data_IF_141626281255
#
_entry.id   IF_141626281255
#
_cell.length_a   1.000
_cell.length_b   1.000
_cell.length_c   1.000
_cell.angle_alpha   90.00
_cell.angle_beta   90.00
_cell.angle_gamma   90.00
#
_symmetry.space_group_name_H-M   'P 1'
#
loop_
_entity.id
_entity.type
_entity.pdbx_description
1 polymer ?
#
# COMPACT_ATOMS: atom_id res chain seq x y z
N UNK A 1 -4.90 -31.77 -9.65
CA UNK A 1 -4.30 -31.69 -10.67
C UNK A 1 -2.65 -32.76 -10.65
N UNK A 2 -2.30 -33.18 -12.04
CA UNK A 2 -1.22 -33.99 -11.68
C UNK A 2 -0.19 -32.58 -12.11
N UNK A 3 1.37 -32.88 -11.49
CA UNK A 3 2.59 -31.93 -12.04
C UNK A 3 3.24 -32.56 -13.54
N UNK A 4 3.53 -32.07 -13.95
CA UNK A 4 4.45 -32.21 -15.48
C UNK A 4 6.02 -31.75 -14.58
N UNK A 5 6.90 -32.75 -14.89
CA UNK A 5 8.44 -32.23 -15.03
C UNK A 5 8.45 -32.02 -16.55
N UNK A 6 9.49 -30.94 -16.54
CA UNK A 6 9.83 -30.83 -18.35
C UNK A 6 11.40 -30.96 -17.69
N UNK A 7 12.04 -31.26 -18.68
CA UNK A 7 13.68 -30.99 -19.15
C UNK A 7 14.05 -29.32 -20.27
N UNK A 8 14.37 -28.35 -19.74
CA UNK A 8 14.80 -27.38 -20.37
C UNK A 8 16.11 -27.06 -19.88
N UNK A 9 17.19 -26.49 -21.35
CA UNK A 9 18.23 -26.36 -20.83
C UNK A 9 18.93 -26.83 -20.26
N UNK A 10 18.62 -28.12 -19.63
CA UNK A 10 19.45 -29.07 -18.75
C UNK A 10 18.92 -29.11 -17.07
N UNK A 11 18.19 -28.49 -17.10
CA UNK A 11 17.05 -27.71 -15.55
C UNK A 11 15.78 -28.27 -15.86
N UNK A 12 15.19 -28.84 -14.25
CA UNK A 12 13.87 -29.67 -14.14
C UNK A 12 12.93 -28.66 -13.72
N UNK A 13 11.99 -28.54 -14.66
CA UNK A 13 10.95 -27.32 -13.80
C UNK A 13 9.39 -28.58 -13.96
N UNK A 14 8.68 -28.02 -12.87
CA UNK A 14 7.67 -28.81 -11.99
C UNK A 14 6.62 -27.72 -12.76
N UNK A 15 5.85 -27.64 -13.49
CA UNK A 15 4.49 -27.10 -13.87
C UNK A 15 3.35 -27.69 -13.46
N UNK A 16 2.38 -27.57 -13.42
CA UNK A 16 1.04 -27.65 -13.51
C UNK A 16 0.00 -28.09 -14.78
N UNK A 17 -0.18 -29.36 -14.99
CA UNK A 17 -0.84 -29.99 -16.01
C UNK A 17 -2.42 -29.06 -16.64
N UNK A 18 -2.22 -28.65 -17.74
CA UNK A 18 -3.28 -27.51 -18.31
C UNK A 18 -3.57 -28.08 -19.14
N UNK A 19 -3.49 -29.30 -19.62
CA UNK A 19 -4.21 -30.38 -20.70
C UNK A 19 -3.02 -30.66 -21.69
N UNK A 20 -3.19 -31.42 -22.73
CA UNK A 20 -1.75 -31.04 -23.94
C UNK A 20 -1.69 -30.14 -24.70
N UNK A 21 -2.48 -29.37 -25.43
CA UNK A 21 -2.63 -28.05 -25.70
C UNK A 21 -2.22 -26.67 -25.38
N UNK A 22 -2.45 -26.96 -23.98
CA UNK A 22 -1.69 -25.73 -23.33
C UNK A 22 -0.22 -26.36 -22.73
N UNK A 23 0.24 -27.32 -22.30
CA UNK A 23 1.17 -28.44 -21.96
C UNK A 23 1.96 -27.51 -22.86
N UNK A 24 1.76 -28.28 -24.23
CA UNK A 24 3.16 -27.56 -25.16
C UNK A 24 3.11 -26.44 -25.50
N UNK A 25 1.94 -25.06 -25.36
CA UNK A 25 2.25 -23.91 -25.57
C UNK A 25 3.49 -23.45 -24.21
N UNK A 26 3.35 -23.90 -23.09
CA UNK A 26 4.36 -23.52 -21.69
C UNK A 26 5.03 -24.03 -22.31
N UNK A 27 5.39 -25.35 -23.23
CA UNK A 27 7.18 -26.04 -23.44
C UNK A 27 7.40 -25.30 -24.38
N UNK A 28 6.69 -24.75 -25.37
CA UNK A 28 7.23 -23.64 -26.30
C UNK A 28 8.04 -22.64 -25.41
N UNK A 29 6.73 -21.72 -25.03
CA UNK A 29 7.05 -20.93 -24.10
C UNK A 29 8.65 -20.93 -23.21
N UNK A 30 8.32 -21.84 -22.92
CA UNK A 30 9.91 -22.22 -21.89
C UNK A 30 11.23 -22.49 -22.92
N UNK A 31 10.72 -23.08 -23.83
CA UNK A 31 12.49 -23.57 -24.94
C UNK A 31 12.46 -21.68 -25.63
N UNK A 32 11.86 -21.43 -25.62
CA UNK A 32 11.80 -19.92 -25.87
C UNK A 32 12.78 -18.90 -25.04
N UNK A 33 11.97 -18.71 -24.51
CA UNK A 33 12.99 -18.28 -23.14
C UNK A 33 14.35 -18.96 -22.50
N UNK A 34 14.59 -19.85 -22.54
CA UNK A 34 15.73 -20.70 -21.79
C UNK A 34 16.95 -21.14 -23.00
N UNK A 35 16.01 -21.44 -24.15
CA UNK A 35 16.70 -21.81 -25.38
C UNK A 35 17.12 -21.14 -26.55
N UNK A 36 16.25 -20.08 -26.42
CA UNK A 36 16.52 -18.97 -27.68
C UNK A 36 15.10 -19.72 -28.96
N UNK A 37 14.63 -20.49 -28.70
CA UNK A 37 13.90 -21.02 -29.71
C UNK A 37 12.59 -20.00 -30.34
N UNK A 38 12.27 -19.70 -31.78
CA UNK A 38 11.53 -18.70 -31.79
C UNK A 38 9.95 -19.23 -31.00
N UNK A 39 8.88 -18.71 -30.46
CA UNK A 39 7.44 -18.31 -30.17
C UNK A 39 6.55 -17.53 -30.70
N UNK A 40 5.62 -18.36 -30.97
CA UNK A 40 4.33 -17.98 -31.58
C UNK A 40 3.55 -17.04 -30.64
N UNK A 41 3.81 -15.92 -29.98
CA UNK A 41 2.43 -15.85 -29.41
C UNK A 41 1.07 -15.60 -29.37
N UNK A 42 1.16 -15.08 -30.76
CA UNK A 42 -0.30 -15.39 -31.44
C UNK A 42 -1.27 -16.74 -31.13
N UNK A 43 -0.61 -17.93 -31.32
CA UNK A 43 -0.81 -19.79 -31.11
C UNK A 43 -0.94 -19.45 -29.77
N UNK A 44 0.16 -18.92 -28.96
CA UNK A 44 -0.31 -19.08 -27.37
C UNK A 44 -1.41 -18.32 -27.00
N UNK A 45 -1.27 -16.81 -27.21
CA UNK A 45 -2.80 -16.49 -26.95
C UNK A 45 -4.27 -17.28 -27.26
N UNK A 46 -4.08 -17.67 -28.91
CA UNK A 46 -4.96 -18.80 -29.27
C UNK A 46 -5.37 -20.05 -28.37
N UNK A 47 -4.19 -20.51 -27.88
CA UNK A 47 -4.45 -21.93 -26.92
C UNK A 47 -5.01 -21.60 -25.27
N UNK A 48 -4.60 -20.33 -25.24
CA UNK A 48 -4.57 -19.60 -23.72
C UNK A 48 -6.21 -18.98 -23.40
N UNK A 49 -6.77 -18.33 -24.40
CA UNK A 49 -8.11 -18.42 -25.19
C UNK A 49 -9.01 -19.36 -24.37
N UNK A 50 -8.57 -20.67 -25.23
CA UNK A 50 -9.72 -21.39 -25.55
C UNK A 50 -9.55 -22.42 -24.15
N UNK A 51 -8.28 -22.34 -23.15
CA UNK A 51 -8.43 -23.29 -22.19
C UNK A 51 -9.45 -22.16 -21.14
N UNK A 52 -9.44 -20.69 -21.01
CA UNK A 52 -10.27 -20.49 -20.38
C UNK A 52 -11.56 -20.16 -20.31
N UNK A 53 -12.19 -20.54 -21.69
CA UNK A 53 -13.36 -20.68 -21.72
C UNK A 53 -13.65 -22.17 -21.15
N UNK A 54 -12.66 -23.11 -22.10
CA UNK A 54 -13.10 -24.62 -21.09
C UNK A 54 -13.46 -24.78 -19.21
N UNK A 55 -13.08 -23.32 -18.78
CA UNK A 55 -12.35 -23.76 -17.50
C UNK A 55 -12.70 -22.45 -16.59
N UNK A 56 -13.55 -21.59 -17.41
CA UNK A 56 -14.06 -20.42 -16.39
C UNK A 56 -14.85 -20.43 -15.44
N UNK A 57 -14.96 -21.52 -14.67
CA UNK A 57 -15.31 -21.59 -13.22
C UNK A 57 -14.58 -21.87 -12.30
N UNK A 58 -13.53 -22.31 -13.14
CA UNK A 58 -12.41 -23.03 -11.99
C UNK A 58 -11.22 -22.34 -11.49
N UNK A 59 -11.14 -21.23 -10.50
CA UNK A 59 -10.37 -20.31 -10.10
C UNK A 59 -9.21 -20.92 -10.08
N UNK A 60 -8.88 -22.56 -9.50
CA UNK A 60 -7.85 -22.88 -9.41
C UNK A 60 -7.19 -23.33 -10.12
N UNK A 61 -7.75 -23.29 -11.23
CA UNK A 61 -7.25 -23.70 -12.71
C UNK A 61 -6.35 -22.42 -13.39
N UNK A 62 -7.16 -21.17 -13.13
CA UNK A 62 -6.54 -19.84 -13.77
C UNK A 62 -5.12 -19.59 -12.79
N UNK A 63 -5.46 -20.16 -11.42
CA UNK A 63 -4.52 -20.10 -10.39
C UNK A 63 -2.86 -20.94 -11.03
N UNK A 64 -3.43 -21.98 -11.22
CA UNK A 64 -2.23 -23.10 -12.67
C UNK A 64 -1.52 -22.63 -13.56
N UNK A 65 -2.39 -21.95 -13.92
CA UNK A 65 -2.55 -21.34 -15.50
C UNK A 65 -0.44 -20.04 -15.04
N UNK A 66 -1.88 -19.03 -14.32
CA UNK A 66 -0.27 -18.06 -14.11
C UNK A 66 0.57 -18.36 -13.33
N UNK A 67 0.14 -19.74 -12.32
CA UNK A 67 1.72 -20.00 -11.10
C UNK A 67 2.64 -21.21 -12.70
N UNK A 68 2.35 -21.30 -13.35
CA UNK A 68 3.16 -21.66 -14.52
C UNK A 68 4.26 -20.93 -15.10
N UNK A 69 3.85 -19.45 -15.14
CA UNK A 69 4.77 -18.47 -15.54
C UNK A 69 5.68 -18.29 -14.33
N UNK A 70 5.77 -18.15 -13.30
CA UNK A 70 6.28 -17.74 -12.00
C UNK A 70 7.80 -18.32 -12.25
N UNK A 71 8.49 -19.09 -12.80
CA UNK A 71 9.76 -20.05 -12.89
C UNK A 71 10.48 -18.72 -13.82
N UNK A 72 9.41 -18.64 -15.35
CA UNK A 72 10.28 -17.44 -16.31
C UNK A 72 10.26 -15.75 -15.04
N UNK A 73 9.33 -15.53 -14.83
CA UNK A 73 9.21 -14.74 -14.16
C UNK A 73 10.25 -14.31 -13.45
N UNK A 74 10.99 -15.11 -12.32
CA UNK A 74 11.87 -15.42 -11.51
C UNK A 74 13.09 -15.29 -12.36
N UNK A 75 13.30 -15.50 -13.05
CA UNK A 75 14.22 -15.96 -14.20
C UNK A 75 14.68 -14.73 -14.67
N UNK A 76 13.79 -13.86 -15.48
CA UNK A 76 14.00 -12.54 -15.94
C UNK A 76 14.65 -11.64 -14.74
N UNK A 77 13.81 -11.46 -13.72
CA UNK A 77 14.12 -10.55 -12.45
C UNK A 77 15.75 -10.78 -11.97
N UNK A 78 16.31 -12.25 -11.58
CA UNK A 78 17.71 -12.88 -11.42
C UNK A 78 18.28 -12.08 -12.61
N UNK A 79 17.67 -12.11 -13.75
CA UNK A 79 18.73 -11.95 -14.60
C UNK A 79 18.62 -10.12 -15.18
N UNK A 80 18.04 -8.98 -14.39
CA UNK A 80 18.36 -7.60 -14.24
C UNK A 80 17.09 -7.47 -15.48
N UNK A 81 16.50 -8.35 -16.46
CA UNK A 81 16.18 -8.15 -17.53
C UNK A 81 13.96 -7.86 -17.45
N UNK A 82 13.70 -6.84 -16.81
CA UNK A 82 13.00 -6.18 -15.82
C UNK A 82 11.67 -5.80 -17.11
N UNK A 83 12.22 -5.46 -17.92
CA UNK A 83 10.83 -4.95 -18.96
C UNK A 83 10.41 -6.70 -19.88
N UNK A 84 11.06 -7.49 -19.78
CA UNK A 84 10.42 -8.76 -20.12
C UNK A 84 9.76 -9.72 -19.05
N UNK A 85 10.29 -9.46 -17.74
CA UNK A 85 9.51 -9.52 -16.99
C UNK A 85 8.01 -9.08 -16.65
N UNK A 86 7.87 -7.79 -17.10
CA UNK A 86 6.75 -6.93 -16.90
C UNK A 86 5.71 -7.60 -18.23
N UNK A 87 6.54 -7.66 -19.37
CA UNK A 87 5.77 -8.25 -20.59
C UNK A 87 5.35 -9.72 -20.60
N UNK A 88 5.87 -10.40 -19.87
CA UNK A 88 5.19 -11.83 -19.42
C UNK A 88 4.07 -11.85 -18.86
N UNK A 89 3.74 -10.91 -17.90
CA UNK A 89 2.77 -10.67 -17.08
C UNK A 89 1.64 -10.06 -18.20
N UNK A 90 2.17 -9.00 -18.55
CA UNK A 90 0.92 -8.21 -20.04
C UNK A 90 0.22 -9.48 -20.83
N UNK A 91 0.95 -10.20 -21.40
CA UNK A 91 0.71 -10.59 -22.29
C UNK A 91 0.36 -12.24 -22.04
N UNK A 92 0.34 -12.53 -21.01
CA UNK A 92 -0.46 -13.45 -19.94
C UNK A 92 -1.78 -13.12 -19.58
N UNK A 93 -1.98 -11.72 -19.10
CA UNK A 93 -3.00 -11.03 -18.98
C UNK A 93 -4.09 -11.11 -20.38
N UNK A 94 -3.85 -10.63 -21.19
CA UNK A 94 -4.50 -10.38 -22.52
C UNK A 94 -5.79 -11.43 -22.67
N UNK A 95 -5.45 -13.09 -22.63
CA UNK A 95 -6.36 -13.99 -23.15
C UNK A 95 -7.57 -13.95 -22.28
N UNK A 96 -7.28 -13.88 -20.82
CA UNK A 96 -8.44 -13.66 -19.89
C UNK A 96 -9.33 -12.46 -20.24
N UNK A 97 -8.36 -11.27 -20.35
CA UNK A 97 -9.05 -9.94 -20.19
C UNK A 97 -9.44 -10.56 -21.84
N UNK A 98 -9.32 -10.65 -22.59
CA UNK A 98 -10.14 -10.67 -24.04
C UNK A 98 -11.20 -11.43 -23.89
N UNK A 99 -11.22 -12.54 -23.36
CA UNK A 99 -12.19 -13.66 -22.63
C UNK A 99 -13.52 -12.99 -22.00
N UNK A 100 -12.99 -12.34 -20.86
CA UNK A 100 -14.09 -11.60 -20.04
C UNK A 100 -14.77 -10.87 -21.05
N UNK A 101 -14.32 -10.35 -21.80
CA UNK A 101 -14.98 -8.70 -22.71
C UNK A 101 -15.79 -9.15 -23.45
N UNK A 102 -15.22 -10.22 -24.38
CA UNK A 102 -16.01 -11.27 -25.00
C UNK A 102 -17.82 -12.18 -23.84
N UNK A 103 -17.38 -12.46 -22.78
CA UNK A 103 -18.16 -13.04 -22.02
C UNK A 103 -18.71 -12.62 -20.61
N UNK A 104 -19.25 -11.30 -20.94
CA UNK A 104 -19.89 -10.16 -20.30
C UNK A 104 -21.18 -11.29 -18.95
N UNK A 105 -20.52 -10.90 -17.78
CA UNK A 105 -20.86 -11.54 -16.54
C UNK A 105 -19.86 -12.80 -15.92
N UNK A 106 -19.27 -13.55 -16.50
CA UNK A 106 -18.06 -14.55 -16.41
C UNK A 106 -16.87 -14.05 -15.96
N UNK A 107 -16.06 -14.88 -14.71
CA UNK A 107 -15.03 -14.16 -14.35
C UNK A 107 -13.42 -15.36 -14.55
N UNK A 108 -12.50 -14.58 -14.78
CA UNK A 108 -10.91 -15.21 -14.73
C UNK A 108 -10.61 -14.20 -13.84
N UNK A 109 -10.24 -15.29 -12.42
CA UNK A 109 -9.58 -14.82 -11.43
C UNK A 109 -7.64 -14.34 -11.94
N UNK A 110 -7.48 -13.13 -11.89
CA UNK A 110 -5.79 -12.93 -12.14
C UNK A 110 -5.33 -12.16 -11.29
N UNK A 111 -5.52 -12.65 -9.78
CA UNK A 111 -5.15 -12.16 -8.94
C UNK A 111 -3.27 -12.00 -8.30
N UNK A 112 -3.13 -13.28 -9.31
CA UNK A 112 -1.81 -14.19 -9.52
C UNK A 112 -0.93 -13.01 -10.36
N UNK A 113 -1.08 -12.58 -11.37
CA UNK A 113 -0.31 -11.99 -12.44
C UNK A 113 -0.51 -10.41 -12.13
N UNK A 114 -1.58 -10.20 -11.61
CA UNK A 114 -1.43 -8.52 -10.70
C UNK A 114 -0.18 -8.55 -9.68
N UNK A 115 -0.51 -9.55 -9.00
CA UNK A 115 0.42 -9.34 -7.67
C UNK A 115 2.10 -9.67 -8.39
N UNK A 116 2.09 -10.35 -9.28
CA UNK A 116 3.66 -10.38 -9.24
C UNK A 116 4.17 -9.78 -10.18
N UNK A 117 3.09 -8.66 -11.16
CA UNK A 117 3.65 -7.83 -11.72
C UNK A 117 3.83 -6.40 -11.35
N UNK A 118 2.92 -6.30 -10.19
CA UNK A 118 3.27 -5.18 -8.67
C UNK A 118 4.57 -5.63 -8.52
N UNK A 119 5.00 -6.59 -7.86
CA UNK A 119 6.05 -6.46 -7.30
C UNK A 119 6.75 -6.47 -8.27
N UNK A 120 7.58 -6.37 -9.59
CA UNK A 120 8.25 -5.96 -10.49
C UNK A 120 7.91 -4.83 -11.32
N UNK A 121 6.97 -3.75 -10.79
CA UNK A 121 7.10 -2.07 -11.03
C UNK A 121 7.85 -1.85 -9.44
N UNK A 122 7.27 -2.29 -8.24
CA UNK A 122 7.45 -1.97 -7.37
C UNK A 122 9.53 -1.85 -7.06
N UNK A 123 9.90 -3.00 -7.42
CA UNK A 123 11.46 -3.54 -7.72
C UNK A 123 11.94 -2.44 -8.47
N UNK A 124 11.41 -1.80 -9.38
CA UNK A 124 12.10 -0.98 -10.84
C UNK A 124 11.68 0.31 -10.20
N UNK A 125 10.76 0.55 -8.76
CA UNK A 125 10.56 1.59 -8.02
C UNK A 125 9.39 2.90 -9.12
N UNK A 126 8.69 1.89 -9.72
CA UNK A 126 7.31 2.34 -10.25
C UNK A 126 6.44 1.84 -9.20
N UNK A 127 6.13 2.58 -7.71
CA UNK A 127 5.26 2.52 -6.54
C UNK A 127 4.22 2.62 -7.28
N UNK A 128 3.48 3.73 -7.94
CA UNK A 128 1.81 3.73 -8.26
C UNK A 128 1.39 2.53 -8.90
N UNK A 129 1.94 2.37 -10.05
CA UNK A 129 1.74 1.11 -10.89
C UNK A 129 1.63 -0.20 -9.65
N UNK A 130 2.73 0.00 -9.37
CA UNK A 130 2.86 -1.37 -7.79
C UNK A 130 1.55 -1.54 -7.41
N UNK A 131 1.35 -0.28 -6.42
CA UNK A 131 0.68 -0.58 -6.00
C UNK A 131 -0.85 -0.93 -6.48
N UNK A 132 -1.38 -0.10 -7.30
CA UNK A 132 -2.52 -0.02 -7.98
C UNK A 132 -2.65 -1.51 -8.40
N UNK A 133 -1.96 -2.59 -9.50
CA UNK A 133 -1.67 -3.94 -9.33
C UNK A 133 -1.76 -5.12 -7.79
N UNK A 134 -0.86 -4.39 -7.23
CA UNK A 134 -1.64 -5.31 -5.43
C UNK A 134 -2.98 -4.84 -5.02
N UNK A 135 -3.65 -3.47 -5.43
CA UNK A 135 -4.58 -3.59 -4.81
C UNK A 135 -5.63 -4.31 -5.73
N UNK A 136 -5.72 -4.64 -7.03
CA UNK A 136 -6.08 -5.04 -8.14
C UNK A 136 -5.91 -6.79 -7.63
N UNK A 137 -4.82 -6.67 -7.34
CA UNK A 137 -4.88 -8.50 -6.70
C UNK A 137 -5.37 -9.02 -5.97
N UNK A 138 -5.84 -7.73 -4.62
CA UNK A 138 -6.07 -7.86 -3.50
C UNK A 138 -8.33 -7.98 -3.98
N UNK A 139 -8.22 -7.18 -4.92
CA UNK A 139 -10.00 -6.94 -5.78
C UNK A 139 -10.11 -8.44 -6.19
N UNK A 140 -9.68 -8.66 -6.96
CA UNK A 140 -9.65 -10.48 -7.42
C UNK A 140 -9.92 -11.33 -6.34
N UNK A 141 -9.40 -11.43 -5.38
CA UNK A 141 -9.27 -12.35 -4.54
C UNK A 141 -10.53 -12.33 -3.57
N UNK A 142 -10.80 -10.72 -3.40
CA UNK A 142 -12.09 -10.21 -2.49
C UNK A 142 -13.82 -11.12 -3.69
N UNK A 143 -13.71 -10.99 -5.07
CA UNK A 143 -14.26 -11.92 -5.74
C UNK A 143 -14.68 -12.98 -5.90
N UNK A 144 -13.33 -13.69 -5.13
CA UNK A 144 -13.49 -15.12 -4.83
C UNK A 144 -14.25 -15.30 -3.76
N UNK A 145 -15.32 -15.96 -4.02
CA UNK A 145 -16.20 -16.27 -2.77
C UNK A 145 -15.92 -17.91 -2.14
N UNK A 146 -14.66 -18.63 -2.64
CA UNK A 146 -14.39 -19.90 -2.51
C UNK A 146 -13.35 -19.83 -1.10
N UNK A 147 -12.81 -18.63 -0.92
CA UNK A 147 -11.74 -18.49 0.25
C UNK A 147 -11.68 -17.20 0.81
N UNK A 148 -10.88 -17.44 2.03
CA UNK A 148 -10.66 -16.31 2.71
C UNK A 148 -9.91 -15.20 2.43
N UNK A 149 -10.06 -14.03 1.52
CA UNK A 149 -9.04 -12.91 1.18
C UNK A 149 -8.01 -12.97 1.97
N UNK A 150 -8.64 -12.42 3.28
CA UNK A 150 -7.19 -12.18 4.28
C UNK A 150 -6.31 -13.05 4.75
N UNK A 151 -6.44 -14.15 4.06
CA UNK A 151 -5.32 -15.04 3.49
C UNK A 151 -4.34 -15.46 2.82
N UNK A 152 -4.77 -14.29 1.73
CA UNK A 152 -3.71 -14.06 0.50
C UNK A 152 -2.96 -12.80 0.74
N UNK A 153 -1.80 -13.75 -0.44
CA UNK A 153 -0.36 -12.43 -0.59
C UNK A 153 -0.81 -11.05 -0.55
N UNK A 154 -1.87 -11.01 -1.66
CA UNK A 154 -2.22 -8.85 -1.35
C UNK A 154 -2.47 -8.52 -0.08
N UNK A 155 -3.43 -8.98 0.50
CA UNK A 155 -3.74 -8.38 2.00
C UNK A 155 -2.83 -8.71 2.69
N UNK A 156 -1.79 -9.62 3.11
CA UNK A 156 -0.52 -9.61 3.61
C UNK A 156 0.45 -8.80 3.38
N UNK A 157 0.26 -8.34 2.02
CA UNK A 157 1.29 -6.88 1.54
C UNK A 157 0.62 -6.32 2.30
N UNK A 158 -0.31 -5.50 1.94
CA UNK A 158 -0.98 -4.10 2.39
C UNK A 158 -0.83 -4.07 4.23
N UNK A 159 -1.23 -5.18 4.85
CA UNK A 159 -1.02 -5.75 6.17
C UNK A 159 -0.19 -6.24 6.70
N UNK A 160 1.03 -5.43 6.37
CA UNK A 160 2.77 -6.18 6.64
C UNK A 160 3.01 -6.95 7.41
N UNK A 161 2.08 -8.34 6.82
CA UNK A 161 2.62 -9.61 7.71
C UNK A 161 3.71 -10.67 6.66
N UNK A 162 4.86 -9.80 7.00
CA UNK A 162 5.64 -10.53 6.96
C UNK A 162 6.29 -12.01 7.69
N UNK A 163 5.74 -12.75 8.45
CA UNK A 163 6.01 -14.05 8.84
C UNK A 163 5.05 -14.98 8.07
N UNK A 164 4.60 -14.69 7.31
CA UNK A 164 3.66 -16.03 6.70
C UNK A 164 4.88 -16.23 5.34
N UNK A 165 5.29 -17.78 5.80
CA UNK A 165 6.09 -18.28 5.10
C UNK A 165 6.04 -18.77 3.07
N UNK A 166 4.70 -18.36 2.68
CA UNK A 166 4.54 -18.61 1.27
C UNK A 166 4.20 -17.21 0.96
N UNK A 167 4.51 -15.77 1.62
CA UNK A 167 4.58 -14.64 1.03
C UNK A 167 6.23 -14.18 0.00
N UNK A 168 5.79 -14.25 -1.19
CA UNK A 168 6.99 -14.32 -2.00
C UNK A 168 7.67 -12.89 -2.00
N UNK A 169 6.74 -11.72 -1.73
CA UNK A 169 7.50 -10.34 -1.36
C UNK A 169 7.76 -9.78 0.17
N UNK A 170 8.24 -11.23 1.03
CA UNK A 170 8.03 -10.86 2.30
C UNK A 170 8.97 -10.13 3.00
N UNK A 171 10.08 -9.87 1.90
CA UNK A 171 11.33 -8.83 2.53
C UNK A 171 11.37 -7.54 2.07
N UNK A 172 10.33 -7.69 0.83
CA UNK A 172 9.69 -5.62 1.13
C UNK A 172 8.83 -5.39 2.36
N UNK A 173 7.77 -6.24 2.59
CA UNK A 173 6.73 -6.50 3.80
C UNK A 173 7.57 -6.10 4.80
N UNK A 174 8.54 -6.88 5.36
CA UNK A 174 9.81 -6.70 6.41
C UNK A 174 10.15 -5.39 6.55
N UNK A 175 10.59 -4.59 5.40
CA UNK A 175 11.25 -3.55 5.57
C UNK A 175 10.08 -2.42 6.04
N UNK A 176 8.87 -2.46 4.87
CA UNK A 176 7.81 -1.70 5.63
C UNK A 176 7.34 -1.95 6.74
N UNK A 177 7.57 -3.17 7.76
CA UNK A 177 7.04 -2.87 8.86
C UNK A 177 8.21 -2.81 9.84
N UNK A 178 9.55 -2.84 9.31
CA UNK A 178 10.69 -2.11 10.40
C UNK A 178 10.77 -0.83 10.40
N UNK A 179 10.33 -0.04 9.47
CA UNK A 179 10.29 1.81 8.96
C UNK A 179 9.06 1.94 10.20
N UNK A 180 7.86 1.22 9.76
CA UNK A 180 6.60 1.75 11.32
C UNK A 180 7.09 1.11 12.14
N UNK A 181 7.84 0.20 12.89
CA UNK A 181 8.49 0.10 14.18
C UNK A 181 9.22 0.97 14.83
N UNK A 182 9.88 1.82 13.95
CA UNK A 182 11.14 2.88 14.40
C UNK A 182 10.02 3.91 14.54
N UNK A 183 8.70 4.39 14.03
CA UNK A 183 8.13 5.55 14.06
C UNK A 183 7.63 5.33 15.53
N UNK A 184 6.75 4.05 15.63
CA UNK A 184 6.43 3.45 16.84
C UNK A 184 6.95 3.54 17.92
N UNK A 185 7.98 3.24 17.87
CA UNK A 185 9.13 2.87 19.25
C UNK A 185 9.23 4.45 19.66
N UNK A 186 9.50 5.50 18.66
CA UNK A 186 9.87 6.98 19.28
C UNK A 186 8.19 7.68 19.30
N UNK A 187 7.10 7.49 19.16
CA UNK A 187 6.02 7.85 19.60
C UNK A 187 5.99 6.85 21.58
N UNK A 188 5.81 6.24 21.68
CA UNK A 188 6.22 5.13 22.45
C UNK A 188 7.13 5.70 23.67
N UNK A 189 8.48 6.29 23.06
CA UNK A 189 9.23 6.58 24.12
C UNK A 189 9.23 8.25 24.82
N UNK A 190 9.11 9.10 23.76
CA UNK A 190 8.03 10.39 23.69
C UNK A 190 7.28 10.87 24.63
N UNK A 191 6.02 9.73 24.26
CA UNK A 191 4.81 10.08 25.13
C UNK A 191 3.94 8.87 26.28
N UNK A 192 5.05 8.24 26.75
CA UNK A 192 5.24 7.36 27.81
C UNK A 192 4.08 6.17 27.55
N UNK A 193 4.22 5.97 26.30
CA UNK A 193 3.13 4.76 25.89
C UNK A 193 3.82 3.57 25.54
N UNK A 194 2.76 2.69 25.62
CA UNK A 194 3.10 1.07 25.43
C UNK A 194 2.53 -0.01 24.38
N UNK A 195 1.98 0.97 23.40
CA UNK A 195 1.67 0.49 22.24
C UNK A 195 2.84 -0.52 21.44
N UNK A 196 2.77 -1.46 20.87
CA UNK A 196 3.72 -2.30 20.76
C UNK A 196 3.14 -2.45 18.88
N UNK A 197 4.19 -3.07 18.10
CA UNK A 197 3.82 -3.46 16.62
C UNK A 197 2.52 -4.50 16.40
N UNK A 198 3.04 -5.17 17.26
CA UNK A 198 2.13 -6.70 17.45
C UNK A 198 0.74 -5.74 18.05
N UNK A 199 0.22 -4.75 18.62
CA UNK A 199 -1.08 -4.46 18.93
C UNK A 199 -1.56 -3.38 17.88
N UNK A 200 -0.48 -2.78 17.27
CA UNK A 200 -0.95 -1.91 16.27
C UNK A 200 -1.78 -2.63 14.71
N UNK A 201 -0.96 -3.87 14.68
CA UNK A 201 -1.12 -4.69 13.59
C UNK A 201 -2.42 -5.68 13.62
N UNK A 202 -2.98 -5.93 14.91
CA UNK A 202 -3.70 -6.58 15.44
C UNK A 202 -5.43 -5.62 15.26
N UNK A 203 -4.74 -4.34 15.47
CA UNK A 203 -5.91 -3.41 16.14
C UNK A 203 -6.31 -2.73 14.95
N UNK A 204 -4.97 -2.52 13.93
CA UNK A 204 -5.75 -1.11 12.92
C UNK A 204 -5.05 -2.79 11.39
N UNK A 205 -4.17 -3.27 11.33
CA UNK A 205 -3.95 -3.31 9.79
C UNK A 205 -4.26 -5.10 9.36
N UNK A 206 -5.06 -5.35 10.39
CA UNK A 206 -5.37 -6.85 10.11
C UNK A 206 -6.97 -6.45 10.28
N UNK A 207 -7.19 -5.51 10.69
CA UNK A 207 -8.73 -5.02 11.22
C UNK A 207 -9.40 -3.44 10.88
N UNK A 208 -9.10 -3.24 9.66
CA UNK A 208 -9.27 -1.78 9.20
C UNK A 208 -10.75 -1.29 9.51
N UNK A 209 -10.72 0.13 9.16
CA UNK A 209 -11.95 0.62 8.79
C UNK A 209 -12.77 -0.41 7.15
N UNK A 210 -11.80 -0.17 6.67
CA UNK A 210 -12.08 -1.14 4.88
C UNK A 210 -10.70 -1.31 4.53
N UNK A 211 -10.76 -2.16 3.60
CA UNK A 211 -9.30 -2.21 2.66
C UNK A 211 -8.81 -1.14 1.95
N UNK A 212 -9.03 -0.61 1.41
CA UNK A 212 -9.18 1.11 1.02
C UNK A 212 -7.83 1.28 1.86
N UNK A 213 -8.32 1.85 2.84
CA UNK A 213 -7.92 2.67 4.40
C UNK A 213 -6.36 1.41 4.42
N UNK A 214 -6.39 0.44 4.46
CA UNK A 214 -5.18 -0.33 4.80
C UNK A 214 -4.35 0.34 3.50
N UNK A 215 -4.69 -0.33 2.45
CA UNK A 215 -3.67 0.07 1.16
C UNK A 215 -3.43 1.72 0.86
N UNK A 216 -4.23 2.28 1.04
CA UNK A 216 -3.63 3.57 1.43
C UNK A 216 -2.12 4.06 2.71
N UNK A 217 -3.06 3.13 3.72
CA UNK A 217 -1.66 3.24 4.73
C UNK A 217 -0.67 3.11 4.08
N UNK A 218 -0.24 1.46 3.37
CA UNK A 218 0.77 0.91 3.10
C UNK A 218 1.25 1.94 1.89
N UNK A 219 0.21 1.99 1.17
CA UNK A 219 1.41 3.08 -0.41
C UNK A 219 1.69 4.17 0.37
N UNK A 220 1.64 5.07 1.31
CA UNK A 220 1.53 6.68 1.66
C UNK A 220 3.17 5.79 2.87
N UNK A 221 2.76 4.62 3.43
CA UNK A 221 4.34 3.83 4.29
C UNK A 221 5.49 4.12 3.02
N UNK A 222 4.92 3.40 2.29
CA UNK A 222 6.12 2.76 1.52
C UNK A 222 7.10 4.69 0.64
N UNK A 223 6.04 5.04 0.13
CA UNK A 223 6.28 6.09 -0.61
C UNK A 223 7.46 7.20 0.99
N UNK A 224 6.91 6.88 1.56
CA UNK A 224 7.73 7.49 3.15
C UNK A 224 9.13 7.33 3.15
N UNK A 225 9.32 5.63 3.02
CA UNK A 225 10.06 5.25 3.04
C UNK A 225 11.21 5.14 2.21
N UNK A 226 10.52 5.28 0.84
CA UNK A 226 11.63 5.59 -0.26
C UNK A 226 12.15 7.17 -0.65
N UNK A 227 11.13 8.31 -0.02
CA UNK A 227 11.58 9.45 0.52
C UNK A 227 12.77 9.46 1.22
N UNK A 228 12.64 8.56 2.13
CA UNK A 228 13.94 8.85 3.38
C UNK A 228 15.63 8.46 2.29
N UNK A 229 15.31 8.02 0.90
CA UNK A 229 15.99 7.83 0.06
C UNK A 229 16.87 8.71 -0.71
N UNK A 230 15.62 10.09 -1.03
CA UNK A 230 16.62 11.31 -1.75
C UNK A 230 17.77 12.07 -0.94
N UNK A 231 18.17 12.17 -2.00
CA UNK A 231 19.11 13.45 -1.87
C UNK A 231 19.18 14.75 -1.53
N UNK A 232 19.52 15.08 -0.37
CA UNK A 232 19.17 16.50 0.40
C UNK A 232 19.02 17.25 -0.73
N UNK A 233 19.49 17.52 -1.98
CA UNK A 233 19.55 18.98 -2.40
C UNK A 233 18.48 18.73 -3.26
N UNK A 234 18.05 17.31 -3.54
CA UNK A 234 16.86 16.95 -4.60
C UNK A 234 15.55 17.34 -3.40
N UNK A 235 15.33 16.93 -2.31
CA UNK A 235 14.87 16.98 -1.37
C UNK A 235 14.47 18.46 -0.97
N UNK A 236 15.11 19.29 -1.36
CA UNK A 236 14.94 21.02 -1.07
C UNK A 236 14.70 22.04 -2.25
N UNK A 237 13.18 21.32 -2.62
CA UNK A 237 12.48 22.20 -3.74
C UNK A 237 10.96 22.67 -3.23
N UNK A 238 10.69 23.65 -3.56
CA UNK A 238 9.16 24.07 -3.74
C UNK A 238 8.21 23.04 -3.78
N UNK A 239 8.83 22.36 -5.32
CA UNK A 239 7.62 21.22 -5.74
C UNK A 239 8.16 19.83 -4.92
N UNK A 240 9.56 19.51 -3.80
CA UNK A 240 9.85 18.39 -3.18
C UNK A 240 8.81 18.62 -2.08
N UNK A 241 8.66 20.31 -1.37
CA UNK A 241 7.74 20.66 -1.06
C UNK A 241 5.98 20.30 -0.78
N UNK A 242 5.73 20.09 -2.18
CA UNK A 242 4.01 19.73 -2.50
C UNK A 242 4.33 18.27 -2.37
N UNK A 243 5.23 17.41 -2.93
CA UNK A 243 5.53 15.97 -3.29
C UNK A 243 5.40 15.76 -1.88
N UNK A 244 6.04 16.41 -0.42
CA UNK A 244 5.93 15.90 0.82
C UNK A 244 4.60 16.04 1.52
N UNK A 245 3.74 17.44 0.80
CA UNK A 245 2.55 18.15 1.58
C UNK A 245 1.68 16.34 1.43
N UNK A 246 1.83 16.50 -0.09
CA UNK A 246 0.81 15.19 -0.11
C UNK A 246 1.15 14.01 0.17
N UNK A 247 2.21 13.48 0.77
CA UNK A 247 2.43 12.48 1.59
C UNK A 247 1.78 12.71 2.74
N UNK A 248 2.13 13.58 3.60
CA UNK A 248 1.60 13.86 4.54
C UNK A 248 0.19 13.92 4.75
N UNK A 249 -0.58 14.86 3.69
CA UNK A 249 -1.66 14.74 3.61
C UNK A 249 -2.86 12.99 3.39
N UNK A 250 -2.04 12.27 2.93
CA UNK A 250 -2.38 11.25 2.62
C UNK A 250 -2.75 10.22 4.05
N UNK A 251 -1.34 10.50 5.02
CA UNK A 251 -1.66 9.71 6.34
C UNK A 251 -2.45 10.67 7.08
N UNK A 252 -2.79 11.53 7.12
CA UNK A 252 -4.10 12.43 7.79
C UNK A 252 -5.16 12.45 7.09
N UNK A 253 -5.62 11.80 5.65
CA UNK A 253 -6.39 11.10 5.18
C UNK A 253 -6.80 9.83 6.21
N UNK A 254 -5.60 8.60 6.18
CA UNK A 254 -5.79 7.38 6.71
C UNK A 254 -5.90 7.51 8.45
N UNK A 255 -6.06 8.46 9.12
CA UNK A 255 -6.05 9.05 10.27
C UNK A 255 -7.41 9.20 10.40
N UNK A 256 -8.29 10.54 9.82
CA UNK A 256 -9.66 10.61 9.55
C UNK A 256 -10.08 9.59 9.21
N UNK A 257 -10.07 8.52 8.21
CA UNK A 257 -10.76 7.07 8.16
C UNK A 257 -10.94 6.62 9.57
N UNK A 258 -9.60 6.08 9.97
CA UNK A 258 -9.89 5.87 11.89
C UNK A 258 -10.79 6.50 12.47
N UNK A 259 -10.88 7.48 12.39
CA UNK A 259 -11.59 8.79 13.61
C UNK A 259 -12.99 8.13 12.68
N UNK A 260 -13.36 8.39 12.29
CA UNK A 260 -14.80 8.56 11.57
C UNK A 260 -15.53 7.11 11.67
N UNK A 261 -14.46 6.10 11.24
CA UNK A 261 -15.14 4.70 11.35
C UNK A 261 -15.73 4.32 12.96
N UNK A 262 -14.57 5.26 14.07
CA UNK A 262 -15.70 5.38 15.25
C UNK A 262 -16.46 6.73 15.69
N UNK A 263 -16.43 7.54 14.78
CA UNK A 263 -17.26 8.63 14.74
C UNK A 263 -18.14 8.80 13.61
N UNK A 264 -19.16 8.22 13.53
CA UNK A 264 -19.80 7.66 11.88
C UNK A 264 -20.39 8.75 11.32
N UNK A 265 -21.24 9.58 12.05
CA UNK A 265 -22.30 10.58 12.14
C UNK A 265 -21.54 11.87 11.68
N UNK A 266 -20.50 12.13 11.52
CA UNK A 266 -19.94 12.98 11.76
C UNK A 266 -19.02 13.49 10.25
N UNK A 267 -19.24 14.75 9.70
CA UNK A 267 -18.71 14.91 8.18
C UNK A 267 -17.18 15.79 8.25
N UNK A 268 -17.11 17.05 9.70
CA UNK A 268 -15.76 17.90 10.02
C UNK A 268 -14.71 17.11 10.46
N UNK A 269 -13.59 17.02 10.00
CA UNK A 269 -12.25 16.47 10.61
C UNK A 269 -12.24 17.21 11.86
N UNK A 270 -12.69 18.82 12.09
CA UNK A 270 -12.41 19.31 13.44
C UNK A 270 -13.40 18.34 14.44
N UNK A 271 -14.92 18.00 14.20
CA UNK A 271 -15.31 17.04 15.27
C UNK A 271 -14.80 15.88 15.46
N UNK A 272 -13.95 14.88 14.40
CA UNK A 272 -13.23 14.47 14.79
C UNK A 272 -11.97 14.31 15.41
N UNK A 273 -11.01 15.48 15.43
CA UNK A 273 -10.22 15.91 15.82
C UNK A 273 -10.81 15.82 17.91
N UNK A 274 -11.78 16.87 17.64
CA UNK A 274 -12.22 16.80 19.09
C UNK A 274 -12.61 15.78 20.18
N UNK A 275 -12.98 14.82 18.90
CA UNK A 275 -13.42 12.97 19.65
C UNK A 275 -12.42 12.92 20.04
N UNK A 276 -11.46 12.32 19.32
CA UNK A 276 -10.02 12.10 19.67
C UNK A 276 -9.01 12.53 20.84
N UNK A 277 -9.21 13.91 20.73
CA UNK A 277 -8.59 14.61 22.44
C UNK A 277 -9.62 14.12 23.04
N UNK A 278 -10.71 14.24 23.21
CA UNK A 278 -12.09 13.72 24.43
C UNK A 278 -11.55 12.16 24.88
N UNK A 279 -11.46 11.46 23.86
CA UNK A 279 -11.46 9.94 24.05
C UNK A 279 -9.66 9.54 24.28
N UNK A 280 -8.82 10.09 24.07
CA UNK A 280 -7.45 10.47 24.37
C UNK A 280 -7.08 11.61 25.95
N UNK A 281 -7.90 11.68 26.85
CA UNK A 281 -8.00 13.24 27.63
C UNK A 281 -7.24 14.02 27.66
N UNK A 282 -7.26 14.80 26.21
CA UNK A 282 -6.19 15.73 25.58
C UNK A 282 -7.60 16.96 25.96
N UNK A 283 -6.38 17.92 26.70
CA UNK A 283 -7.29 19.01 27.01
C UNK A 283 -7.82 20.04 25.80
N UNK A 284 -7.94 19.57 24.56
CA UNK A 284 -8.24 20.19 23.42
C UNK A 284 -9.93 19.83 23.31
N UNK A 285 -10.43 21.20 23.70
CA UNK A 285 -12.20 21.33 23.23
C UNK A 285 -11.85 22.20 21.46
N UNK A 286 -13.67 21.87 21.32
CA UNK A 286 -13.63 21.77 20.08
C UNK A 286 -13.79 23.46 19.80
N UNK A 287 -13.73 24.70 20.63
CA UNK A 287 -13.51 25.85 20.50
C UNK A 287 -12.36 26.00 20.45
N UNK A 288 -11.12 25.19 21.40
CA UNK A 288 -9.75 25.95 20.92
C UNK A 288 -9.05 25.23 19.67
N UNK A 289 -10.18 24.20 19.05
CA UNK A 289 -9.39 23.49 17.90
C UNK A 289 -9.84 24.62 16.55
N UNK A 290 -10.90 25.19 17.24
CA UNK A 290 -11.35 26.51 16.29
C UNK A 290 -10.35 27.64 16.13
N UNK A 291 -9.66 28.25 17.44
CA UNK A 291 -9.04 28.75 17.59
C UNK A 291 -7.79 28.96 16.76
N UNK A 292 -7.24 27.24 17.18
CA UNK A 292 -6.08 26.70 16.44
C UNK A 292 -6.27 27.14 14.83
N UNK A 293 -7.64 26.41 13.82
CA UNK A 293 -7.79 26.65 12.72
C UNK A 293 -7.99 27.94 12.19
N UNK A 294 -8.10 29.18 12.96
CA UNK A 294 -7.93 30.43 12.84
C UNK A 294 -7.08 31.01 12.45
N UNK A 295 -5.55 30.47 13.68
CA UNK A 295 -4.26 30.88 13.36
C UNK A 295 -3.85 30.36 11.97
N UNK A 296 -4.26 29.00 11.57
CA UNK A 296 -3.57 28.31 10.76
C UNK A 296 -4.02 28.90 8.97
N UNK A 297 -5.54 29.71 8.81
CA UNK A 297 -6.02 30.35 8.05
C UNK A 297 -5.54 31.54 7.64
N UNK A 298 -5.11 32.47 8.87
CA UNK A 298 -4.78 33.74 8.83
C UNK A 298 -3.03 33.64 8.28
N UNK A 299 -2.46 32.86 9.17
CA UNK A 299 -0.68 32.46 8.75
C UNK A 299 -0.50 30.90 9.01
N UNK A 300 -0.24 30.44 8.25
CA UNK A 300 -0.09 28.65 8.51
C UNK A 300 1.07 28.39 8.65
N UNK A 301 2.22 29.17 7.66
CA UNK A 301 3.70 28.64 8.23
C UNK A 301 4.18 29.09 9.47
N UNK A 302 4.23 30.13 9.88
CA UNK A 302 4.35 30.47 11.40
C UNK A 302 3.65 29.58 12.47
N UNK A 303 1.93 29.31 12.17
CA UNK A 303 1.38 28.53 12.90
C UNK A 303 2.07 26.97 12.94
N UNK A 304 2.28 26.33 11.93
CA UNK A 304 2.70 24.99 12.01
C UNK A 304 4.32 25.15 12.71
N UNK A 305 5.08 26.23 12.50
CA UNK A 305 6.54 26.63 13.18
C UNK A 305 6.21 26.44 15.24
N UNK A 306 5.38 27.07 15.54
CA UNK A 306 5.34 27.61 16.42
C UNK A 306 4.40 26.47 17.04
N UNK A 307 3.64 25.23 16.34
CA UNK A 307 3.26 24.14 17.05
C UNK A 307 4.28 22.94 16.85
N UNK A 308 5.38 23.17 16.22
CA UNK A 308 6.57 22.28 16.18
C UNK A 308 7.54 22.16 17.38
N UNK A 309 7.91 23.31 17.57
CA UNK A 309 8.34 24.12 18.70
C UNK A 309 8.05 24.55 19.76
N UNK A 310 6.64 23.30 20.11
CA UNK A 310 5.88 23.40 21.16
C UNK A 310 5.71 25.02 21.93
N UNK A 311 5.76 26.03 21.19
CA UNK A 311 5.73 27.46 21.48
C UNK A 311 4.39 28.25 21.54
N UNK A 312 3.67 27.35 20.50
CA UNK A 312 2.05 28.10 20.38
C UNK A 312 1.12 28.14 21.58
N UNK A 313 0.79 28.85 21.91
CA UNK A 313 -0.11 29.52 22.47
C UNK A 313 -1.44 29.43 22.54
N UNK A 314 -2.56 29.20 23.32
CA UNK A 314 -4.08 29.48 22.87
C UNK A 314 -4.58 30.71 23.09
N UNK A 315 -5.64 31.53 22.53
CA UNK A 315 -6.25 32.89 23.44
C UNK A 315 -6.49 31.98 25.40
N UNK A 316 -5.69 33.35 25.91
CA UNK A 316 -5.68 33.49 27.24
C UNK A 316 -4.62 32.81 27.85
N UNK A 317 -3.64 32.28 26.75
CA UNK A 317 -1.75 32.19 27.33
C UNK A 317 -1.71 30.55 27.30
N UNK A 318 -2.55 29.85 27.27
CA UNK A 318 -2.67 28.42 27.56
C UNK A 318 -1.83 27.75 26.30
N UNK A 319 -0.08 26.91 27.01
CA UNK A 319 0.33 26.24 25.92
C UNK A 319 -0.55 24.79 25.78
N UNK A 320 -0.23 24.23 24.76
CA UNK A 320 -0.40 23.19 25.01
C UNK A 320 0.68 21.84 24.93
N UNK A 321 0.50 20.60 25.42
CA UNK A 321 0.96 20.01 25.57
C UNK A 321 1.55 19.67 24.40
N UNK A 322 2.71 18.69 24.30
CA UNK A 322 2.86 18.12 22.88
C UNK A 322 2.23 16.99 22.02
N UNK A 323 1.40 16.30 22.68
CA UNK A 323 0.73 15.58 22.02
C UNK A 323 -0.98 16.38 21.47
N UNK A 324 -1.14 17.32 22.25
CA UNK A 324 -2.11 18.51 22.03
C UNK A 324 -1.37 18.85 20.57
N UNK A 325 0.04 19.64 20.53
CA UNK A 325 0.23 20.34 19.35
C UNK A 325 0.01 19.11 18.30
N UNK A 326 0.79 17.95 18.16
CA UNK A 326 0.60 17.36 17.62
C UNK A 326 -0.98 16.58 16.41
N UNK A 327 -2.05 16.59 17.24
CA UNK A 327 -3.17 16.80 17.05
C UNK A 327 -3.75 17.89 16.09
N UNK A 328 -2.95 19.17 16.24
CA UNK A 328 -3.07 20.49 16.11
C UNK A 328 -2.33 20.41 14.80
N UNK A 329 -0.93 19.68 14.66
CA UNK A 329 -0.29 19.69 13.46
C UNK A 329 -1.33 19.30 12.42
N UNK A 330 -1.63 17.45 12.87
CA UNK A 330 -2.42 16.59 11.96
C UNK A 330 -3.67 17.32 11.03
N UNK A 331 -4.34 18.15 12.33
CA UNK A 331 -5.68 18.99 11.88
C UNK A 331 -4.97 20.10 11.11
N UNK A 332 -4.10 20.83 11.11
CA UNK A 332 -4.04 22.03 10.17
C UNK A 332 -2.95 21.50 8.92
N UNK A 333 -2.77 20.17 8.88
CA UNK A 333 -1.96 19.33 7.69
C UNK A 333 -3.00 19.07 6.72
N UNK A 334 -4.05 18.20 7.53
CA UNK A 334 -5.37 17.96 6.87
C UNK A 334 -6.22 19.08 6.37
N UNK A 335 -6.65 20.18 6.88
CA UNK A 335 -7.08 21.46 6.28
C UNK A 335 -6.51 21.48 5.11
N UNK A 336 -4.85 21.98 5.21
CA UNK A 336 -4.38 22.76 4.30
C UNK A 336 -4.00 21.82 3.02
N UNK A 337 -3.77 20.69 2.94
CA UNK A 337 -3.28 19.66 2.06
C UNK A 337 -4.89 19.58 1.00
N UNK A 338 -6.47 19.57 1.67
CA UNK A 338 -7.77 19.63 1.09
C UNK A 338 -7.40 21.02 0.17
N UNK A 339 -6.86 22.22 0.56
CA UNK A 339 -7.84 23.11 -0.01
C UNK A 339 -6.21 24.40 -0.81
N UNK A 340 -5.32 23.59 -0.68
CA UNK A 340 -3.81 23.80 -0.90
C UNK A 340 -2.71 23.68 -1.72
N UNK A 341 -2.06 24.04 -2.83
CA UNK A 341 -1.44 23.44 -3.94
C UNK A 341 0.40 24.55 -3.47
N UNK A 342 -0.19 25.12 -2.61
CA UNK A 342 0.87 26.13 -2.55
C UNK A 342 2.28 25.69 -1.27
N UNK A 343 3.42 25.35 -1.75
CA UNK A 343 4.24 25.01 -1.15
C UNK A 343 5.18 25.92 -0.07
N UNK A 344 4.78 25.61 1.05
CA UNK A 344 5.62 26.14 2.48
C UNK A 344 7.15 25.52 2.49
N UNK A 345 8.26 26.46 2.54
CA UNK A 345 9.58 25.60 3.05
C UNK A 345 9.46 24.59 4.12
N UNK A 346 9.40 25.15 4.97
CA UNK A 346 8.84 24.41 6.25
C UNK A 346 8.25 22.69 6.41
N UNK A 347 7.80 22.36 4.79
CA UNK A 347 7.38 21.10 5.17
C UNK A 347 8.59 20.40 4.62
N UNK A 348 9.62 20.84 3.86
CA UNK A 348 10.95 19.86 3.39
C UNK A 348 12.11 20.29 4.83
N UNK A 349 11.98 21.40 5.27
CA UNK A 349 12.75 21.48 6.74
C UNK A 349 12.44 20.92 7.52
N UNK A 350 11.42 20.52 8.12
CA UNK A 350 10.94 20.07 8.90
C UNK A 350 10.09 18.64 8.66
N UNK A 351 10.62 18.35 7.59
CA UNK A 351 10.04 17.42 7.13
C UNK A 351 9.54 15.87 8.42
N UNK A 352 10.62 15.23 8.87
CA UNK A 352 10.76 14.56 10.05
C UNK A 352 9.95 14.32 10.63
N UNK A 353 10.45 15.73 11.26
CA UNK A 353 8.84 16.45 12.47
C UNK A 353 8.05 16.17 12.45
N UNK A 354 7.53 16.78 11.55
CA UNK A 354 5.89 16.69 10.69
C UNK A 354 5.51 15.27 10.36
N UNK A 355 6.11 14.76 10.03
CA UNK A 355 6.12 13.06 9.72
C UNK A 355 5.58 12.67 10.84
N UNK A 356 6.67 12.41 11.60
CA UNK A 356 6.62 11.97 13.29
C UNK A 356 5.43 12.80 13.53
N UNK A 357 4.74 13.60 14.04
CA UNK A 357 3.81 14.16 14.60
C UNK A 357 2.12 13.54 13.90
N UNK A 358 2.75 13.19 12.79
CA UNK A 358 0.90 12.44 11.97
C UNK A 358 1.36 10.74 12.69
N UNK A 359 2.21 10.59 12.10
CA UNK A 359 2.58 8.86 13.06
C UNK A 359 1.88 8.90 14.55
N UNK A 360 2.33 10.17 15.19
CA UNK A 360 1.81 9.95 17.03
C UNK A 360 0.56 9.97 17.06
N UNK A 361 -0.14 10.80 16.14
CA UNK A 361 -1.48 10.72 15.87
C UNK A 361 -2.37 9.66 15.59
N UNK A 362 -1.60 9.22 14.36
CA UNK A 362 -2.15 7.81 14.09
C UNK A 362 -2.23 6.87 15.10
N UNK A 363 -1.00 6.59 15.47
CA UNK A 363 -0.91 5.59 17.10
C UNK A 363 -1.51 5.63 17.88
N UNK A 364 -2.28 6.80 18.84
CA UNK A 364 -3.13 7.57 19.28
C UNK A 364 -4.28 7.26 19.30
N UNK A 365 -5.01 6.82 17.98
CA UNK A 365 -5.81 6.67 17.01
C UNK A 365 -6.01 5.27 17.62
N UNK A 366 -5.37 4.51 16.91
CA UNK A 366 -5.12 2.73 17.30
C UNK A 366 -4.84 2.49 18.64
N UNK A 367 -4.37 3.17 19.60
CA UNK A 367 -4.61 2.61 20.96
C UNK A 367 -5.54 3.04 21.77
N UNK A 368 -5.90 4.06 21.58
CA UNK A 368 -7.32 4.91 22.24
C UNK A 368 -8.85 4.08 21.54
N UNK A 369 -8.85 4.25 20.68
CA UNK A 369 -9.93 4.32 19.74
C UNK A 369 -10.29 2.05 19.17
N UNK A 370 -9.08 1.46 18.85
CA UNK A 370 -9.10 0.07 18.73
C UNK A 370 -8.77 -0.98 19.67
N UNK A 371 -9.94 -1.16 20.69
CA UNK A 371 -9.24 -1.73 21.66
C UNK A 371 -9.51 -3.22 21.58
#
# INVERSE_FOLDING_TARGET
MGDMRVMISGRVYELTDMGSAMNEAFLDLYKAVFDGQPYDLEEFDRKATKFFGNVSSDPVKHDAFFGNLTHIWKWYLENGKWFEAEHLWLNALLPALSWEGKNKGQFIHKGTPYYFWGMTSIIMGDLDRGFALMHQALEEDIRRKDRDWRTTPAFAFATLKYTEVNQAFGRWVLYQAEFLDELLKLFCTTHGRQLTLGDFKRRFLENPPNYDTVFMFAYALARLFRHHQILGYAASSTFAAQLKLNLLFDIALVIEALIKAKNPNQGNFIVHAAYLAEQSSLGLTMEQLGQINSKFINDFEPTLKALISNTFSLDGGRKLSRLESELAIAYGIRNHGAHNVTAIPTFWEQFTLIRQSLFNILFLCVEVLYK
#
